data_IF_483615386859
#
_entry.id   IF_483615386859
#
_cell.length_a   1.000
_cell.length_b   1.000
_cell.length_c   1.000
_cell.angle_alpha   90.00
_cell.angle_beta   90.00
_cell.angle_gamma   90.00
#
_symmetry.space_group_name_H-M   'P 1'
#
loop_
_entity.id
_entity.type
_entity.pdbx_description
1 polymer ?
#
# COMPACT_ATOMS: atom_id res chain seq x y z
N UNK A 1 9.90 27.27 -8.85
CA UNK A 1 8.71 25.69 -8.59
C UNK A 1 7.68 26.94 -7.76
N UNK A 2 6.67 27.15 -8.13
CA UNK A 2 5.44 27.58 -7.27
C UNK A 2 4.67 26.86 -7.02
N UNK A 3 4.55 25.97 -5.40
CA UNK A 3 3.49 25.23 -5.49
C UNK A 3 2.23 26.00 -5.57
N UNK A 4 1.28 25.93 -6.34
CA UNK A 4 0.32 26.32 -6.43
C UNK A 4 -0.57 25.78 -5.45
N UNK A 5 -1.08 26.69 -4.25
CA UNK A 5 -1.68 26.37 -3.24
C UNK A 5 -3.71 26.62 -3.90
N UNK A 6 -4.08 25.65 -4.46
CA UNK A 6 -5.11 25.46 -4.95
C UNK A 6 -5.96 24.35 -3.98
N UNK A 7 -6.30 24.72 -2.65
CA UNK A 7 -7.33 24.10 -2.11
C UNK A 7 -9.01 23.83 -2.68
N UNK A 8 -8.79 23.37 -3.82
CA UNK A 8 -10.00 23.37 -5.19
C UNK A 8 -11.01 22.15 -4.30
N UNK A 9 -10.25 21.25 -3.98
CA UNK A 9 -11.44 20.06 -3.55
C UNK A 9 -12.09 20.04 -2.55
N UNK A 10 -12.34 21.03 -1.93
CA UNK A 10 -12.64 21.31 -0.74
C UNK A 10 -14.43 22.19 -1.16
N UNK A 11 -14.45 23.16 -2.15
CA UNK A 11 -15.45 23.86 -2.46
C UNK A 11 -16.52 22.83 -3.49
N UNK A 12 -16.68 21.69 -2.83
CA UNK A 12 -17.96 21.48 -2.87
C UNK A 12 -18.83 22.47 -2.24
N UNK A 13 -19.26 23.27 -3.20
CA UNK A 13 -20.47 24.35 -3.18
C UNK A 13 -21.15 24.58 -1.84
N UNK A 14 -20.19 25.60 -1.53
CA UNK A 14 -21.49 26.29 0.07
C UNK A 14 -22.15 27.17 -0.64
N UNK A 15 -23.63 26.04 -0.54
CA UNK A 15 -24.79 26.53 -0.88
C UNK A 15 -24.72 28.10 0.24
N UNK A 16 -25.34 29.05 -0.13
CA UNK A 16 -26.05 30.22 1.05
C UNK A 16 -27.03 29.70 1.78
N UNK A 17 -27.03 29.31 2.56
CA UNK A 17 -28.44 28.71 3.61
C UNK A 17 -28.82 27.25 3.29
N UNK A 18 -28.87 26.81 5.03
CA UNK A 18 -29.56 26.08 5.72
C UNK A 18 -29.62 24.33 4.97
N UNK A 19 -28.90 23.58 6.36
CA UNK A 19 -29.03 22.43 6.58
C UNK A 19 -28.26 21.49 5.61
N UNK A 20 -27.47 20.58 5.85
CA UNK A 20 -26.67 19.59 5.05
C UNK A 20 -27.85 18.23 5.32
N UNK A 21 -29.08 18.62 3.97
CA UNK A 21 -29.16 16.88 4.11
C UNK A 21 -28.69 15.74 2.85
N UNK A 22 -27.68 14.94 3.59
CA UNK A 22 -26.82 14.36 2.88
C UNK A 22 -27.57 13.07 2.93
N UNK A 23 -27.83 12.67 1.46
CA UNK A 23 -28.56 11.76 0.98
C UNK A 23 -27.63 10.67 0.95
N UNK A 24 -28.63 9.25 1.33
CA UNK A 24 -27.36 8.16 1.61
C UNK A 24 -26.74 8.15 0.01
N UNK A 25 -26.87 8.44 -1.04
CA UNK A 25 -26.04 8.03 -2.02
C UNK A 25 -24.82 9.39 -2.17
N UNK A 26 -25.08 10.70 -1.17
CA UNK A 26 -24.15 11.09 -1.49
C UNK A 26 -23.23 10.91 -0.17
N UNK A 27 -23.35 9.92 0.66
CA UNK A 27 -22.86 9.23 1.59
C UNK A 27 -21.89 8.52 1.02
N UNK A 28 -22.32 7.89 0.54
CA UNK A 28 -21.64 6.74 -0.24
C UNK A 28 -20.56 7.00 -0.86
N UNK A 29 -20.88 7.92 -1.97
CA UNK A 29 -20.27 8.76 -3.14
C UNK A 29 -18.69 9.10 -2.42
N UNK A 30 -19.02 10.21 -1.01
CA UNK A 30 -17.78 10.77 -0.39
C UNK A 30 -17.03 9.31 -0.07
N UNK A 31 -17.87 8.20 0.79
CA UNK A 31 -16.80 7.33 1.30
C UNK A 31 -15.95 6.75 0.57
N UNK A 32 -16.09 6.63 -1.11
CA UNK A 32 -15.88 6.07 -2.28
C UNK A 32 -14.38 7.33 -2.54
N UNK A 33 -14.96 8.26 -2.40
CA UNK A 33 -14.02 9.39 -2.98
C UNK A 33 -12.78 9.53 -1.62
N UNK A 34 -12.79 9.45 -0.81
CA UNK A 34 -12.04 9.16 0.51
C UNK A 34 -10.89 7.77 0.02
N UNK A 35 -11.71 7.04 0.16
CA UNK A 35 -10.85 5.72 -0.15
C UNK A 35 -9.68 5.63 -1.54
N UNK A 36 -10.73 6.59 -2.70
CA UNK A 36 -9.44 6.29 -3.80
C UNK A 36 -8.71 7.60 -3.36
N UNK A 37 -8.91 8.59 -2.64
CA UNK A 37 -7.92 9.46 -2.15
C UNK A 37 -6.52 9.01 -1.45
N UNK A 38 -7.11 7.99 -0.63
CA UNK A 38 -5.67 7.47 -0.17
C UNK A 38 -5.56 6.32 -1.09
N UNK A 39 -5.58 5.99 -1.62
CA UNK A 39 -4.63 4.89 -2.44
C UNK A 39 -3.74 5.50 -3.58
N UNK A 40 -3.50 6.94 -3.15
CA UNK A 40 -3.01 7.63 -4.36
C UNK A 40 -3.28 8.11 -5.39
N UNK A 41 -4.41 7.92 -5.60
CA UNK A 41 -5.30 8.83 -6.76
C UNK A 41 -5.22 9.68 -7.12
N UNK A 42 -4.28 10.33 -8.48
CA UNK A 42 -4.55 11.74 -8.94
C UNK A 42 -5.67 12.36 -8.48
N UNK A 43 -5.41 13.27 -8.54
CA UNK A 43 -6.65 14.29 -7.96
C UNK A 43 -7.68 15.06 -9.19
N UNK A 44 -7.22 14.67 -10.42
CA UNK A 44 -7.71 15.24 -11.49
C UNK A 44 -8.86 14.00 -11.79
N UNK A 45 -8.27 12.44 -12.02
CA UNK A 45 -9.71 11.41 -11.75
C UNK A 45 -10.36 11.67 -10.88
N UNK A 46 -10.85 12.21 -10.10
CA UNK A 46 -12.06 12.12 -8.87
C UNK A 46 -12.63 13.60 -9.62
N UNK A 47 -12.07 14.40 -9.83
CA UNK A 47 -12.23 15.42 -10.50
C UNK A 47 -13.63 15.51 -11.47
N UNK A 48 -13.04 14.01 -12.69
CA UNK A 48 -13.40 13.49 -13.79
C UNK A 48 -14.55 12.75 -13.27
N UNK A 49 -14.34 12.16 -12.28
CA UNK A 49 -15.64 11.39 -11.80
C UNK A 49 -16.57 12.10 -11.49
N UNK A 50 -16.46 13.06 -10.95
CA UNK A 50 -17.73 13.56 -10.11
C UNK A 50 -18.84 14.91 -11.26
N UNK A 51 -17.66 15.15 -12.21
CA UNK A 51 -18.54 15.54 -13.63
C UNK A 51 -19.40 15.01 -14.19
N UNK A 52 -18.76 13.57 -14.37
CA UNK A 52 -19.62 12.35 -14.94
C UNK A 52 -20.83 11.92 -14.08
N UNK A 53 -20.51 11.94 -13.00
CA UNK A 53 -21.64 11.35 -11.99
C UNK A 53 -22.66 12.68 -12.18
N UNK A 54 -22.42 14.22 -11.94
CA UNK A 54 -23.17 15.31 -12.16
C UNK A 54 -24.11 15.25 -13.95
N UNK A 55 -23.34 14.86 -14.68
CA UNK A 55 -24.12 14.79 -15.96
C UNK A 55 -24.98 13.38 -15.99
N UNK A 56 -25.61 13.02 -14.98
CA UNK A 56 -26.40 11.67 -15.24
C UNK A 56 -26.10 10.47 -15.65
N UNK A 57 -27.02 9.43 -15.58
CA UNK A 57 -27.27 7.69 -15.89
C UNK A 57 -26.12 7.56 -17.06
N UNK A 58 -26.33 8.60 -17.94
CA UNK A 58 -26.48 8.07 -19.49
C UNK A 58 -24.58 8.41 -19.73
N UNK A 59 -23.80 8.42 -18.23
CA UNK A 59 -22.17 8.63 -18.19
C UNK A 59 -21.43 7.20 -17.31
N UNK A 60 -22.99 6.32 -17.55
CA UNK A 60 -22.43 4.98 -16.63
C UNK A 60 -21.12 4.22 -17.37
N UNK A 61 -20.86 4.12 -18.61
CA UNK A 61 -19.99 3.72 -19.05
C UNK A 61 -18.34 4.01 -18.93
N UNK A 62 -18.89 5.89 -18.83
CA UNK A 62 -17.24 6.26 -18.59
C UNK A 62 -17.08 6.24 -17.19
N UNK A 63 -17.71 6.37 -16.50
CA UNK A 63 -17.94 5.86 -15.04
C UNK A 63 -17.01 4.50 -14.92
N UNK A 64 -17.68 3.79 -15.24
CA UNK A 64 -16.92 2.17 -15.59
C UNK A 64 -15.95 1.95 -15.90
N UNK A 65 -15.17 3.02 -16.61
CA UNK A 65 -13.87 2.50 -17.30
C UNK A 65 -13.06 3.48 -16.31
N UNK A 66 -13.14 4.27 -15.34
CA UNK A 66 -11.99 4.62 -14.39
C UNK A 66 -11.83 3.90 -13.64
N UNK A 67 -13.13 3.10 -13.32
CA UNK A 67 -13.02 2.27 -11.93
C UNK A 67 -12.06 0.82 -12.76
N UNK A 68 -12.57 0.81 -14.08
CA UNK A 68 -11.20 -0.41 -14.61
C UNK A 68 -9.99 0.13 -14.25
N UNK A 69 -9.08 1.35 -14.64
CA UNK A 69 -8.12 1.93 -14.90
C UNK A 69 -7.72 2.15 -13.33
N UNK A 70 -8.48 2.49 -12.27
CA UNK A 70 -8.18 2.88 -11.37
C UNK A 70 -8.09 1.50 -11.02
N UNK A 71 -8.45 0.29 -11.16
CA UNK A 71 -8.67 -1.39 -10.38
C UNK A 71 -6.68 -1.59 -10.67
N UNK A 72 -6.70 -1.15 -12.40
CA UNK A 72 -5.80 -1.55 -12.87
C UNK A 72 -4.17 -0.87 -12.13
N UNK A 73 -4.16 0.30 -11.39
CA UNK A 73 -3.39 0.78 -10.86
C UNK A 73 -3.27 0.42 -9.63
N UNK A 74 -4.24 0.49 -8.90
CA UNK A 74 -4.33 -0.56 -7.68
C UNK A 74 -3.84 -1.67 -7.51
N UNK A 75 -3.91 -2.64 -8.62
CA UNK A 75 -3.13 -3.90 -8.83
C UNK A 75 -1.46 -3.80 -8.76
N UNK A 76 -0.87 -2.43 -9.49
CA UNK A 76 0.33 -2.60 -9.58
C UNK A 76 1.16 -1.87 -8.73
N UNK A 77 0.00 -1.10 -7.73
CA UNK A 77 1.00 -0.40 -6.56
C UNK A 77 1.12 -1.62 -5.46
N UNK A 78 0.21 -2.79 -5.58
CA UNK A 78 0.02 -3.62 -4.38
C UNK A 78 1.36 -4.18 -4.83
N UNK A 79 1.27 -4.43 -5.88
CA UNK A 79 2.24 -5.47 -6.34
C UNK A 79 4.19 -4.90 -5.92
N UNK A 80 4.56 -3.25 -6.39
CA UNK A 80 5.46 -3.15 -6.11
C UNK A 80 5.56 -2.67 -4.65
N UNK A 81 4.17 -2.71 -3.80
CA UNK A 81 4.77 -2.47 -2.53
C UNK A 81 5.39 -4.11 -1.65
N UNK A 82 4.73 -5.51 -2.40
CA UNK A 82 4.96 -6.71 -2.03
C UNK A 82 6.26 -6.70 -2.38
N UNK A 83 6.87 -6.40 -3.31
CA UNK A 83 8.16 -6.22 -3.75
C UNK A 83 8.97 -5.55 -2.73
N UNK A 84 8.66 -4.42 -2.00
CA UNK A 84 9.32 -3.27 -1.46
C UNK A 84 9.57 -4.41 -0.17
N UNK A 85 8.50 -4.45 0.28
CA UNK A 85 8.16 -5.10 1.54
C UNK A 85 8.90 -6.68 1.83
N UNK A 86 8.83 -7.42 0.57
CA UNK A 86 10.00 -8.76 0.64
C UNK A 86 10.98 -8.15 0.92
N UNK A 87 11.74 -6.98 -0.11
CA UNK A 87 13.70 -5.87 0.13
C UNK A 87 13.36 -6.13 2.05
N UNK A 88 12.38 -5.22 2.27
CA UNK A 88 12.32 -5.01 3.72
C UNK A 88 12.73 -6.12 4.51
N UNK A 89 11.70 -7.48 4.56
CA UNK A 89 11.66 -8.19 5.24
C UNK A 89 13.07 -8.94 5.26
N UNK A 90 13.62 -9.39 3.79
CA UNK A 90 14.89 -9.47 3.91
C UNK A 90 16.12 -8.83 4.86
N UNK A 91 15.90 -7.85 4.53
CA UNK A 91 17.14 -6.66 5.27
C UNK A 91 16.74 -7.07 6.52
N UNK A 92 15.40 -6.91 7.42
CA UNK A 92 15.03 -6.73 8.82
C UNK A 92 15.78 -8.56 9.03
N UNK A 93 15.80 -9.46 8.12
CA UNK A 93 16.52 -10.77 8.54
C UNK A 93 17.84 -10.88 8.72
N UNK A 94 18.31 -9.71 7.66
CA UNK A 94 19.58 -9.96 7.29
C UNK A 94 20.80 -9.21 8.91
N UNK A 95 19.26 -7.95 9.53
CA UNK A 95 20.28 -7.44 10.59
C UNK A 95 19.58 -7.91 12.07
N UNK A 96 18.49 -8.39 12.42
CA UNK A 96 18.02 -9.13 13.09
C UNK A 96 19.18 -9.91 13.87
N UNK A 97 19.58 -10.77 12.65
CA UNK A 97 20.84 -11.43 12.84
C UNK A 97 19.66 -12.75 12.82
N UNK A 98 19.82 -13.87 12.15
CA UNK A 98 19.78 -15.39 12.36
C UNK A 98 20.67 -15.85 13.97
N UNK A 99 20.11 -15.11 15.42
CA UNK A 99 19.61 -15.77 16.71
C UNK A 99 19.63 -16.80 16.72
N UNK A 100 20.62 -17.90 16.73
CA UNK A 100 20.30 -19.66 16.76
C UNK A 100 19.93 -20.45 15.57
N UNK A 101 21.02 -21.08 14.81
CA UNK A 101 21.66 -22.00 15.34
C UNK A 101 23.04 -21.83 14.67
N UNK A 102 24.00 -21.28 15.34
CA UNK A 102 25.40 -22.13 15.22
C UNK A 102 25.77 -23.07 15.94
N UNK A 103 24.81 -24.36 15.85
CA UNK A 103 25.27 -25.30 16.43
C UNK A 103 26.09 -26.11 15.60
N UNK A 104 27.26 -26.11 15.82
CA UNK A 104 28.46 -27.00 14.62
C UNK A 104 27.80 -28.49 15.36
N UNK A 105 27.67 -30.05 14.43
CA UNK A 105 27.34 -30.73 14.79
C UNK A 105 28.38 -31.31 15.20
N UNK A 106 28.09 -32.43 16.25
CA UNK A 106 28.85 -32.40 17.53
C UNK A 106 30.03 -33.80 15.97
N UNK A 107 31.31 -33.39 16.20
CA UNK A 107 32.21 -34.12 15.77
C UNK A 107 33.42 -33.43 15.60
N UNK A 108 33.89 -33.92 17.06
CA UNK A 108 34.17 -35.28 17.90
C UNK A 108 34.88 -35.47 18.98
N UNK A 109 34.40 -36.42 19.99
CA UNK A 109 35.46 -36.60 20.72
C UNK A 109 36.18 -36.80 20.70
N UNK A 110 37.40 -36.30 20.74
CA UNK A 110 39.07 -36.30 20.43
C UNK A 110 39.03 -37.56 21.36
N UNK A 111 39.47 -38.84 21.27
CA UNK A 111 39.51 -40.00 22.54
C UNK A 111 41.26 -39.36 22.59
N UNK A 112 41.52 -38.96 23.96
CA UNK A 112 42.51 -38.43 24.50
C UNK A 112 44.07 -39.48 24.55
N UNK A 113 44.69 -39.47 23.82
CA UNK A 113 45.97 -40.13 24.19
C UNK A 113 47.17 -39.85 25.04
N UNK A 114 47.05 -41.02 25.90
CA UNK A 114 47.92 -41.25 26.76
C UNK A 114 48.18 -43.21 27.69
N UNK A 115 49.00 -43.32 27.28
CA UNK A 115 50.59 -43.41 27.65
C UNK A 115 51.09 -44.47 27.39
N UNK A 116 52.35 -44.45 27.08
CA UNK A 116 53.41 -44.89 27.62
C UNK A 116 54.05 -46.60 27.82
N UNK A 117 55.52 -47.27 27.02
CA UNK A 117 55.83 -48.08 26.86
C UNK A 117 56.73 -48.46 25.51
N UNK A 118 57.69 -47.58 25.54
CA UNK A 118 59.30 -48.01 26.81
C UNK A 118 59.86 -48.93 25.34
N UNK A 119 61.23 -48.77 24.96
CA UNK A 119 61.45 -49.63 24.00
C UNK A 119 62.98 -50.29 24.23
N UNK A 120 63.15 -51.21 23.45
CA UNK A 120 64.31 -51.98 23.58
C UNK A 120 64.61 -52.43 22.02
#
# INVERSE_FOLDING_TARGET
>A
MHYSSDNSLLDVARPKSGRRTYDAKTVERLDFLVRMRTSGVGISQLERYVELVRAGTATTPQRLQIMVDQREHILTQIHELELALTTTEYKIAKYAGTAGDNTPPASAPSRSTGSEGEPS
#
